data_IF_916774710897
#
_entry.id   IF_916774710897
#
_cell.length_a   1.000
_cell.length_b   1.000
_cell.length_c   1.000
_cell.angle_alpha   90.00
_cell.angle_beta   90.00
_cell.angle_gamma   90.00
#
_symmetry.space_group_name_H-M   'P 1'
#
loop_
_entity.id
_entity.type
_entity.pdbx_description
1 polymer ?
#
# COMPACT_ATOMS: atom_id res chain seq x y z
N UNK A 1 38.36 7.25 -41.89
CA UNK A 1 38.39 6.13 -40.55
C UNK A 1 38.25 6.64 -39.50
N UNK A 2 38.25 7.54 -39.04
CA UNK A 2 37.67 8.33 -37.30
C UNK A 2 36.14 8.68 -37.27
N UNK A 3 35.51 8.60 -38.58
CA UNK A 3 34.22 9.58 -38.42
C UNK A 3 33.03 8.50 -37.59
N UNK A 4 33.28 6.95 -38.28
CA UNK A 4 32.34 6.07 -38.49
C UNK A 4 32.33 5.59 -36.94
N UNK A 5 33.35 5.40 -36.37
CA UNK A 5 33.49 4.94 -34.39
C UNK A 5 32.50 5.96 -33.83
N UNK A 6 32.49 7.00 -34.06
CA UNK A 6 31.88 8.31 -33.49
C UNK A 6 30.38 8.12 -33.52
N UNK A 7 30.38 8.26 -34.35
CA UNK A 7 28.66 7.44 -35.16
C UNK A 7 28.29 6.28 -34.53
N UNK A 8 29.25 5.55 -34.41
CA UNK A 8 28.93 3.94 -33.56
C UNK A 8 28.52 4.20 -32.31
N UNK A 9 29.40 4.95 -31.91
CA UNK A 9 29.64 5.37 -29.79
C UNK A 9 28.05 6.41 -29.95
N UNK A 10 27.78 7.21 -30.98
CA UNK A 10 26.75 7.96 -30.37
C UNK A 10 25.65 7.03 -30.70
N UNK A 11 25.19 5.89 -31.96
CA UNK A 11 24.38 5.09 -32.11
C UNK A 11 23.89 4.06 -30.75
N UNK A 12 24.91 3.74 -30.34
CA UNK A 12 24.71 2.58 -29.08
C UNK A 12 24.59 4.09 -27.25
N UNK A 13 24.98 4.99 -27.51
CA UNK A 13 24.18 5.89 -26.84
C UNK A 13 23.34 5.98 -26.70
N UNK A 14 22.76 6.39 -27.85
CA UNK A 14 21.21 6.63 -28.28
C UNK A 14 20.09 5.48 -28.26
N UNK A 15 20.80 4.40 -27.90
CA UNK A 15 20.12 3.04 -27.90
C UNK A 15 19.55 2.63 -26.73
N UNK A 16 21.29 2.63 -25.96
CA UNK A 16 20.92 2.92 -24.39
C UNK A 16 19.91 3.57 -23.33
N UNK A 17 19.76 4.97 -24.04
CA UNK A 17 18.81 6.36 -23.17
C UNK A 17 17.86 5.73 -24.09
N UNK A 18 17.35 5.33 -25.12
CA UNK A 18 15.68 4.84 -25.24
C UNK A 18 15.31 3.95 -24.41
N UNK A 19 16.61 2.18 -24.28
CA UNK A 19 16.05 1.53 -23.47
C UNK A 19 15.67 2.02 -22.05
N UNK A 20 16.27 2.75 -21.29
CA UNK A 20 16.41 3.48 -20.50
C UNK A 20 15.00 4.40 -20.08
N UNK A 21 14.24 5.25 -21.03
CA UNK A 21 13.24 5.35 -21.51
C UNK A 21 11.97 5.05 -21.32
N UNK A 22 12.57 3.89 -22.15
CA UNK A 22 11.25 2.88 -22.15
C UNK A 22 10.86 2.00 -20.74
N UNK A 23 11.85 1.43 -20.20
CA UNK A 23 11.86 1.25 -18.85
C UNK A 23 11.06 1.98 -17.79
N UNK A 24 11.34 3.40 -18.25
CA UNK A 24 10.66 4.34 -17.17
C UNK A 24 9.32 4.52 -17.56
N UNK A 25 8.87 4.59 -18.60
CA UNK A 25 7.48 4.61 -19.11
C UNK A 25 6.74 3.98 -18.28
N UNK A 26 6.88 2.12 -19.04
CA UNK A 26 6.75 1.22 -18.17
C UNK A 26 6.34 1.07 -16.61
N UNK A 27 7.40 1.53 -15.75
CA UNK A 27 7.45 2.47 -14.36
C UNK A 27 6.24 3.20 -14.21
N UNK A 28 6.21 4.22 -14.82
CA UNK A 28 5.10 4.88 -14.67
C UNK A 28 3.72 4.44 -14.84
N UNK A 29 3.72 3.73 -15.86
CA UNK A 29 2.31 2.80 -16.67
C UNK A 29 1.89 1.89 -15.01
N UNK A 30 3.13 0.66 -14.64
CA UNK A 30 2.76 0.42 -13.22
C UNK A 30 2.29 1.23 -11.87
N UNK A 31 2.81 2.44 -11.42
CA UNK A 31 2.61 3.00 -10.76
C UNK A 31 1.31 3.68 -10.99
N UNK A 32 0.92 3.94 -12.28
CA UNK A 32 -0.76 4.50 -12.58
C UNK A 32 -2.02 3.50 -11.90
N UNK A 33 -1.54 2.27 -12.21
CA UNK A 33 -2.43 1.17 -12.89
C UNK A 33 -2.42 0.68 -10.82
N UNK A 34 -1.48 1.11 -10.26
CA UNK A 34 -1.26 0.90 -8.58
C UNK A 34 -2.21 1.75 -7.68
N UNK A 35 -2.74 3.05 -8.41
CA UNK A 35 -3.19 4.14 -7.70
C UNK A 35 -4.60 4.12 -8.40
N UNK A 36 -5.98 3.60 -7.56
CA UNK A 36 -6.87 3.80 -7.90
C UNK A 36 -7.81 4.95 -8.19
N UNK A 37 -7.34 6.42 -8.37
CA UNK A 37 -7.91 7.29 -8.60
C UNK A 37 -7.64 7.21 -10.11
N UNK A 38 -6.34 6.80 -10.37
CA UNK A 38 -5.66 7.20 -12.09
C UNK A 38 -6.17 5.53 -12.82
N UNK A 39 -6.60 4.60 -12.63
CA UNK A 39 -7.28 3.62 -13.20
C UNK A 39 -8.64 3.68 -14.28
N UNK A 40 -7.96 3.40 -15.78
CA UNK A 40 -8.46 3.39 -17.04
C UNK A 40 -8.61 5.48 -16.99
N UNK A 41 -7.75 6.07 -16.69
CA UNK A 41 -7.76 7.34 -17.17
C UNK A 41 -6.32 8.17 -17.69
N UNK A 42 -6.36 8.52 -18.98
CA UNK A 42 -5.26 9.55 -19.40
C UNK A 42 -4.79 10.62 -18.49
N UNK A 43 -3.85 10.06 -17.57
CA UNK A 43 -3.54 10.80 -16.52
C UNK A 43 -1.53 11.52 -17.06
N UNK A 44 -0.98 12.62 -16.68
CA UNK A 44 0.37 12.84 -16.97
C UNK A 44 1.21 12.38 -16.11
N UNK A 45 2.22 12.51 -16.41
CA UNK A 45 3.59 12.17 -15.44
C UNK A 45 3.37 12.40 -13.95
N UNK A 46 2.97 14.14 -13.91
CA UNK A 46 2.86 15.05 -12.64
C UNK A 46 1.78 14.17 -12.03
N UNK A 47 0.44 13.89 -12.67
CA UNK A 47 -0.95 13.70 -12.01
C UNK A 47 -0.49 12.53 -11.43
N UNK A 48 0.63 11.15 -12.15
CA UNK A 48 0.48 10.19 -11.61
C UNK A 48 1.31 10.42 -10.05
N UNK A 49 2.47 10.99 -10.19
CA UNK A 49 3.53 10.81 -8.75
C UNK A 49 2.65 11.86 -7.99
N UNK A 50 1.99 12.89 -8.20
CA UNK A 50 0.97 13.68 -7.31
C UNK A 50 -0.19 13.04 -6.44
N UNK A 51 -0.88 12.32 -7.21
CA UNK A 51 -2.25 11.30 -7.33
C UNK A 51 -1.33 10.08 -6.31
N UNK A 52 -0.14 9.33 -6.69
CA UNK A 52 0.77 8.43 -5.89
C UNK A 52 1.08 8.83 -4.46
N UNK A 53 1.25 10.19 -4.29
CA UNK A 53 1.70 10.77 -2.99
C UNK A 53 1.00 10.61 -2.20
N UNK A 54 -0.45 11.19 -2.60
CA UNK A 54 -2.01 11.31 -1.98
C UNK A 54 -2.14 10.51 -1.45
N UNK A 55 -2.40 9.46 -2.40
CA UNK A 55 -2.69 7.84 -2.17
C UNK A 55 -1.64 6.92 -1.02
N UNK A 56 -0.63 7.24 -1.17
CA UNK A 56 0.57 6.73 0.14
C UNK A 56 -0.15 7.33 1.64
N UNK A 57 -0.38 8.67 1.31
CA UNK A 57 -0.72 9.23 2.93
C UNK A 57 -2.01 9.12 3.63
N UNK A 58 -2.83 9.07 2.17
CA UNK A 58 -4.19 8.47 2.52
C UNK A 58 -4.13 7.06 2.96
N UNK A 59 -3.71 6.01 2.57
CA UNK A 59 -3.30 4.82 3.02
C UNK A 59 -2.42 4.19 4.56
N UNK A 60 -1.79 5.27 4.42
CA UNK A 60 -1.02 5.65 5.80
C UNK A 60 -2.16 5.92 7.15
N UNK A 61 -3.18 7.10 6.36
CA UNK A 61 -4.10 7.51 7.68
C UNK A 61 -4.79 6.28 8.00
N UNK A 62 -5.56 5.68 6.90
CA UNK A 62 -6.34 4.60 7.40
C UNK A 62 -6.62 3.29 7.39
N UNK A 63 -5.07 2.87 7.57
CA UNK A 63 -4.11 1.98 8.29
C UNK A 63 -3.88 2.12 9.89
N UNK A 64 -3.71 3.00 10.12
CA UNK A 64 -3.65 3.98 11.29
C UNK A 64 -4.88 3.83 12.11
N UNK A 65 -6.25 4.23 11.35
CA UNK A 65 -7.48 4.39 11.99
C UNK A 65 -7.65 2.77 12.08
N UNK A 66 -7.88 1.89 11.10
CA UNK A 66 -8.06 0.26 11.49
C UNK A 66 -6.82 -0.48 12.31
N UNK A 67 -5.56 -0.13 12.70
CA UNK A 67 -5.37 -0.25 13.45
C UNK A 67 -5.52 0.18 15.49
N UNK A 68 -6.00 1.05 14.82
CA UNK A 68 -6.63 1.77 16.46
C UNK A 68 -8.10 0.87 16.40
N UNK A 69 -8.89 0.79 15.31
CA UNK A 69 -9.95 -0.30 15.49
C UNK A 69 -9.95 -1.49 16.22
N UNK A 70 -8.62 -2.25 15.51
CA UNK A 70 -8.59 -3.34 16.01
C UNK A 70 -7.76 -3.65 17.48
N UNK A 71 -7.28 -2.59 18.38
CA UNK A 71 -6.64 -2.66 19.61
C UNK A 71 -7.96 -2.45 20.24
N UNK A 72 -8.80 -1.42 19.90
CA UNK A 72 -10.20 -0.89 20.57
C UNK A 72 -10.84 -2.31 20.75
N UNK A 73 -11.28 -3.11 19.95
CA UNK A 73 -12.09 -4.15 19.89
C UNK A 73 -11.62 -5.06 20.56
N UNK A 74 -10.05 -5.77 20.46
CA UNK A 74 -9.09 -6.46 21.43
C UNK A 74 -9.53 -5.75 23.11
N UNK A 75 -9.66 -4.87 23.09
CA UNK A 75 -9.85 -4.45 24.66
C UNK A 75 -10.83 -4.76 25.03
N UNK A 76 -11.76 -4.53 24.19
CA UNK A 76 -13.22 -4.82 24.58
C UNK A 76 -13.48 -6.12 24.72
N UNK A 77 -13.27 -6.86 23.60
CA UNK A 77 -13.01 -8.18 23.26
C UNK A 77 -12.33 -8.82 25.05
N UNK A 78 -11.57 -8.58 25.90
CA UNK A 78 -10.98 -8.79 26.50
C UNK A 78 -11.81 -8.88 28.52
N UNK A 79 -12.70 -7.56 27.76
CA UNK A 79 -13.25 -6.92 28.84
C UNK A 79 -14.44 -8.24 28.89
N UNK A 80 -15.32 -8.16 27.99
CA UNK A 80 -15.84 -9.04 28.22
C UNK A 80 -15.80 -10.81 28.08
N UNK A 81 -14.87 -11.22 27.78
CA UNK A 81 -14.02 -12.29 28.24
C UNK A 81 -13.82 -12.40 30.13
N UNK A 82 -13.55 -11.56 30.66
CA UNK A 82 -13.03 -11.28 31.94
C UNK A 82 -14.61 -11.41 32.56
N UNK A 83 -15.84 -11.15 32.11
CA UNK A 83 -16.96 -10.71 32.95
C UNK A 83 -17.58 -11.77 32.48
N UNK A 84 -17.21 -12.60 30.96
CA UNK A 84 -18.01 -14.04 30.84
C UNK A 84 -17.78 -15.13 31.84
N UNK A 85 -16.14 -15.22 32.16
CA UNK A 85 -15.66 -15.97 33.43
C UNK A 85 -15.89 -15.96 34.64
N UNK A 86 -15.98 -14.36 34.84
CA UNK A 86 -17.01 -14.41 36.34
C UNK A 86 -18.38 -14.78 36.40
N UNK A 87 -19.19 -14.29 35.50
CA UNK A 87 -20.56 -14.94 35.71
C UNK A 87 -20.74 -16.45 35.70
N UNK A 88 -19.47 -17.02 34.99
CA UNK A 88 -19.68 -18.68 34.90
C UNK A 88 -18.88 -19.13 36.19
N UNK A 89 -18.02 -18.71 36.68
CA UNK A 89 -17.64 -18.92 38.11
C UNK A 89 -18.43 -18.59 39.49
N UNK A 90 -19.29 -17.37 39.09
CA UNK A 90 -20.55 -16.98 40.24
C UNK A 90 -21.23 -18.09 40.03
N UNK A 91 -22.15 -18.76 38.69
CA UNK A 91 -23.33 -19.55 39.41
C UNK A 91 -22.94 -20.74 38.86
N UNK A 92 -21.40 -21.33 39.17
CA UNK A 92 -21.01 -22.62 39.72
C UNK A 92 -20.79 -22.43 41.51
N UNK A 93 -20.33 -21.72 41.70
CA UNK A 93 -20.30 -21.06 43.31
C UNK A 93 -21.51 -20.86 44.06
N UNK A 94 -23.27 -20.78 43.07
CA UNK A 94 -24.35 -20.94 43.53
C UNK A 94 -25.42 -21.41 43.16
N UNK A 95 -24.49 -22.90 42.28
CA UNK A 95 -25.31 -24.03 42.28
C UNK A 95 -25.70 -24.90 43.14
N UNK A 96 -26.88 -24.93 43.84
CA UNK A 96 -27.25 -25.88 45.13
C UNK A 96 -26.61 -27.07 44.88
N UNK A 97 -25.86 -28.11 45.16
CA UNK A 97 -25.28 -29.30 45.41
C UNK A 97 -26.11 -30.18 46.02
N UNK A 98 -27.02 -30.77 44.84
CA UNK A 98 -27.60 -32.14 45.37
C UNK A 98 -27.15 -33.35 45.74
#
# INVERSE_FOLDING_TARGET
HGTTLNADKRAHHNALERKRRDHIKDSFHSLRDSVPALQGEKASRAQILDKATEYIQYMRRKNHTHQQDIDDLKRQNALLEQQGGSLDESRLLCSPAF
#
